data_IF_374819248748
#
_entry.id   IF_374819248748
#
_cell.length_a   1.000
_cell.length_b   1.000
_cell.length_c   1.000
_cell.angle_alpha   90.00
_cell.angle_beta   90.00
_cell.angle_gamma   90.00
#
_symmetry.space_group_name_H-M   'P 1'
#
loop_
_entity.id
_entity.type
_entity.pdbx_description
1 polymer ?
#
# COMPACT_ATOMS: atom_id res chain seq x y z
N UNK A 1 26.47 -8.51 5.24
CA UNK A 1 25.91 -7.59 5.02
C UNK A 1 24.43 -7.56 5.31
N UNK A 2 23.74 -6.44 5.93
CA UNK A 2 22.86 -5.97 6.43
C UNK A 2 21.70 -5.85 4.79
N UNK A 3 20.85 -7.09 5.60
CA UNK A 3 19.74 -7.17 3.94
C UNK A 3 18.65 -5.94 4.45
N UNK A 4 18.27 -5.24 3.40
CA UNK A 4 17.55 -4.31 3.29
C UNK A 4 16.03 -4.45 2.93
N UNK A 5 14.85 -4.57 3.76
CA UNK A 5 13.63 -4.96 3.16
C UNK A 5 13.19 -3.37 2.38
N UNK A 6 12.80 -4.12 1.31
CA UNK A 6 11.88 -2.93 0.85
C UNK A 6 10.53 -2.60 1.17
N UNK A 7 10.18 -1.27 1.47
CA UNK A 7 8.87 -0.87 1.98
C UNK A 7 8.10 0.18 1.37
N UNK A 8 6.61 0.46 1.12
CA UNK A 8 5.91 1.47 0.36
C UNK A 8 6.77 2.42 0.82
N UNK A 9 6.94 3.81 -0.20
CA UNK A 9 6.86 4.82 0.56
C UNK A 9 6.06 5.84 -0.01
N UNK A 10 4.90 5.29 -0.95
CA UNK A 10 3.63 6.24 -1.64
C UNK A 10 2.40 5.25 -1.59
N UNK A 11 1.22 5.85 -1.58
CA UNK A 11 -0.16 5.23 -1.07
C UNK A 11 -1.28 6.04 -2.10
N UNK A 12 -1.99 4.91 -2.85
CA UNK A 12 -2.82 5.52 -3.37
C UNK A 12 -4.37 5.58 -2.77
N UNK A 13 -4.68 6.39 -2.09
CA UNK A 13 -6.20 6.47 -0.96
C UNK A 13 -7.69 6.56 -2.02
N UNK A 14 -8.08 6.54 -1.47
CA UNK A 14 -9.81 7.20 -1.78
C UNK A 14 -10.22 7.32 -2.89
N UNK A 15 -11.54 7.65 -3.64
CA UNK A 15 -12.11 7.54 -4.65
C UNK A 15 -12.49 6.55 -4.44
N UNK A 16 -13.33 6.50 -6.42
CA UNK A 16 -13.54 4.65 -6.16
C UNK A 16 -12.75 3.75 -6.48
N UNK A 17 -13.05 2.58 -6.03
CA UNK A 17 -11.72 1.22 -6.46
C UNK A 17 -11.50 0.94 -7.89
N UNK A 18 -12.32 1.49 -8.70
CA UNK A 18 -11.98 1.29 -10.04
C UNK A 18 -10.50 2.57 -10.65
N UNK A 19 -11.31 3.87 -9.80
CA UNK A 19 -9.99 4.91 -10.44
C UNK A 19 -8.67 4.87 -9.61
N UNK A 20 -8.58 4.27 -8.64
CA UNK A 20 -7.43 3.85 -7.84
C UNK A 20 -6.64 2.47 -8.34
N UNK A 21 -7.65 2.06 -8.87
CA UNK A 21 -6.89 0.67 -10.23
C UNK A 21 -6.04 1.57 -11.14
N UNK A 22 -7.15 2.29 -11.83
CA UNK A 22 -6.34 2.47 -13.21
C UNK A 22 -4.70 3.83 -12.93
N UNK A 23 -5.16 4.63 -12.14
CA UNK A 23 -3.93 4.83 -11.26
C UNK A 23 -2.52 4.03 -11.28
N UNK A 24 -3.12 3.02 -10.73
CA UNK A 24 -1.90 1.79 -10.36
C UNK A 24 -1.13 1.31 -11.83
N UNK A 25 -2.64 1.25 -12.61
CA UNK A 25 -2.32 0.52 -13.92
C UNK A 25 -1.36 1.54 -14.29
N UNK A 26 -1.78 2.77 -14.65
CA UNK A 26 -0.65 3.71 -15.52
C UNK A 26 1.15 4.16 -14.69
N UNK A 27 0.90 3.93 -13.39
CA UNK A 27 2.42 4.23 -12.89
C UNK A 27 3.07 3.15 -13.06
N UNK A 28 2.66 2.02 -12.90
CA UNK A 28 3.14 0.34 -12.95
C UNK A 28 4.04 0.40 -14.52
N UNK A 29 3.68 1.41 -15.79
CA UNK A 29 4.47 1.21 -16.55
C UNK A 29 5.70 1.93 -16.58
N UNK A 30 5.81 2.79 -15.25
CA UNK A 30 7.30 4.07 -15.54
C UNK A 30 8.15 2.58 -14.79
N UNK A 31 9.35 2.75 -15.20
CA UNK A 31 10.36 1.93 -14.70
C UNK A 31 10.97 1.95 -13.23
N UNK A 32 10.49 3.41 -12.82
CA UNK A 32 10.51 4.23 -11.79
C UNK A 32 10.05 4.02 -10.39
N UNK A 33 8.76 3.13 -10.50
CA UNK A 33 7.66 3.08 -10.17
C UNK A 33 7.78 1.67 -9.87
N UNK A 34 7.43 1.26 -8.85
CA UNK A 34 7.03 -0.64 -8.28
C UNK A 34 5.82 0.23 -7.72
N UNK A 35 4.70 -1.00 -8.10
CA UNK A 35 3.49 -1.21 -6.93
C UNK A 35 2.90 -2.25 -7.50
N UNK A 36 2.53 -2.84 -5.70
CA UNK A 36 2.08 -4.19 -5.53
C UNK A 36 0.99 -4.71 -6.73
N UNK A 37 1.72 -5.49 -7.16
CA UNK A 37 0.38 -6.09 -7.79
C UNK A 37 -0.93 -6.65 -7.36
N UNK A 38 -0.79 -7.17 -5.91
CA UNK A 38 -1.94 -7.32 -5.45
C UNK A 38 -2.67 -5.76 -5.31
N UNK A 39 -3.70 -5.64 -5.20
CA UNK A 39 -4.83 -4.48 -5.46
C UNK A 39 -5.28 -4.68 -4.20
N UNK A 40 -5.71 -3.86 -3.18
CA UNK A 40 -6.34 -3.80 -2.01
C UNK A 40 -5.61 -4.62 -0.85
N UNK A 41 -4.72 -4.33 -0.20
CA UNK A 41 -4.09 -4.94 0.54
C UNK A 41 -4.57 -5.04 1.93
N UNK A 42 -5.26 -4.09 2.48
CA UNK A 42 -5.64 -3.42 3.16
C UNK A 42 -4.86 -3.35 4.59
N UNK A 43 -3.57 -3.60 4.53
CA UNK A 43 -3.06 -3.91 5.69
C UNK A 43 -2.66 -2.88 7.33
N UNK A 44 -2.89 -1.67 6.33
CA UNK A 44 -3.56 -0.31 7.61
C UNK A 44 -4.60 -0.75 7.64
N UNK A 45 -5.53 -1.37 7.64
CA UNK A 45 -7.16 -1.15 7.93
C UNK A 45 -7.06 -2.40 8.93
N UNK A 46 -5.93 -3.13 9.38
CA UNK A 46 -6.00 -4.00 9.96
C UNK A 46 -6.52 -4.11 11.41
N UNK A 47 -6.25 -2.58 12.36
CA UNK A 47 -7.31 -2.35 13.36
C UNK A 47 -8.21 -2.20 13.22
N UNK A 48 -9.34 -1.49 11.68
CA UNK A 48 -10.43 -1.15 11.48
C UNK A 48 -11.13 -2.00 11.48
N UNK A 49 -10.69 -3.13 10.96
CA UNK A 49 -11.60 -4.33 10.34
C UNK A 49 -11.57 -5.27 10.85
N UNK A 50 -12.49 -5.92 11.62
CA UNK A 50 -12.69 -6.89 12.15
C UNK A 50 -12.51 -8.24 11.42
N UNK A 51 -12.01 -9.35 12.27
CA UNK A 51 -11.29 -10.38 11.05
C UNK A 51 -12.64 -11.30 10.56
N UNK A 52 -13.98 -11.06 11.32
CA UNK A 52 -15.06 -11.65 10.35
C UNK A 52 -15.75 -11.07 9.10
N UNK A 53 -15.28 -9.82 9.13
CA UNK A 53 -15.28 -9.11 7.98
C UNK A 53 -14.11 -8.72 6.71
N UNK A 54 -13.29 -9.68 7.95
CA UNK A 54 -12.00 -9.37 6.32
C UNK A 54 -11.69 -9.91 4.71
N UNK A 55 -11.78 -9.38 3.65
CA UNK A 55 -11.63 -9.14 2.68
C UNK A 55 -10.56 -10.46 2.14
N UNK A 56 -10.87 -10.95 1.33
CA UNK A 56 -10.07 -12.39 0.68
C UNK A 56 -8.44 -11.60 0.66
N UNK A 57 -8.23 -10.21 0.19
CA UNK A 57 -7.04 -9.88 -0.24
C UNK A 57 -6.28 -9.47 1.09
N UNK A 58 -7.14 -9.32 1.65
CA UNK A 58 -6.61 -8.59 2.94
C UNK A 58 -5.29 -9.22 3.69
N UNK A 59 -3.60 -8.02 4.09
CA UNK A 59 -2.91 -9.04 4.48
C UNK A 59 -2.79 -8.66 5.90
N UNK A 60 -2.27 -9.09 7.07
CA UNK A 60 -2.12 -9.27 8.58
C UNK A 60 -1.00 -9.59 8.90
N UNK A 61 -0.53 -9.71 8.10
CA UNK A 61 0.78 -10.10 8.56
C UNK A 61 1.86 -9.26 8.09
N UNK A 62 2.45 -8.65 9.04
CA UNK A 62 3.97 -7.76 8.28
C UNK A 62 4.89 -8.26 7.69
N UNK A 63 5.50 -9.34 7.64
CA UNK A 63 6.12 -10.00 6.74
C UNK A 63 5.56 -10.64 5.28
N UNK A 64 4.24 -11.33 5.34
CA UNK A 64 3.59 -11.07 3.78
C UNK A 64 2.93 -9.68 3.13
N UNK A 65 2.89 -8.82 4.25
CA UNK A 65 2.91 -7.04 3.59
C UNK A 65 4.18 -7.07 2.63
N UNK A 66 5.23 -7.01 3.76
CA UNK A 66 6.75 -6.57 2.81
C UNK A 66 7.17 -7.57 1.75
N UNK A 67 6.70 -8.71 1.73
CA UNK A 67 7.34 -9.79 0.72
C UNK A 67 6.44 -9.26 -0.83
N UNK A 68 5.02 -8.18 -0.92
CA UNK A 68 4.98 -8.18 -1.88
C UNK A 68 5.64 -6.73 -2.34
N UNK A 69 6.58 -6.14 -2.10
CA UNK A 69 7.31 -5.18 -2.29
C UNK A 69 8.78 -5.66 -3.01
N UNK A 70 9.37 -7.37 -2.45
CA UNK A 70 10.64 -7.65 -2.31
C UNK A 70 10.93 -7.36 -3.64
N UNK A 71 10.57 -7.34 -4.72
CA UNK A 71 11.42 -6.99 -6.39
C UNK A 71 11.53 -5.73 -6.53
N UNK A 72 11.12 -4.61 -5.30
CA UNK A 72 11.30 -3.08 -5.77
C UNK A 72 12.90 -2.97 -5.76
N UNK A 73 13.90 -1.81 -6.36
CA UNK A 73 14.90 -1.31 -6.04
C UNK A 73 14.88 -0.14 -5.45
N UNK A 74 16.13 0.31 -4.61
CA UNK A 74 15.97 1.20 -3.78
C UNK A 74 16.14 2.48 -4.57
N UNK A 75 16.06 2.47 -6.21
CA UNK A 75 15.20 3.69 -6.99
C UNK A 75 14.45 3.82 -7.87
N UNK A 76 13.42 3.20 -6.85
CA UNK A 76 12.28 3.15 -7.29
C UNK A 76 11.15 3.59 -6.57
N UNK A 77 10.05 4.40 -6.89
CA UNK A 77 8.79 4.96 -5.74
C UNK A 77 7.88 3.67 -5.58
N UNK A 78 8.08 3.18 -4.63
CA UNK A 78 7.25 1.59 -3.98
C UNK A 78 6.10 2.22 -3.18
N UNK A 79 5.13 1.61 -4.05
CA UNK A 79 3.46 2.15 -3.41
C UNK A 79 2.63 0.87 -3.43
N UNK A 80 1.55 0.91 -2.89
CA UNK A 80 -0.19 0.30 -2.66
C UNK A 80 -0.76 1.08 -2.89
N UNK A 81 -1.83 0.47 -3.55
CA UNK A 81 -3.29 1.17 -3.67
C UNK A 81 -4.25 0.81 -2.48
N UNK A 82 -5.00 1.64 -1.69
CA UNK A 82 -6.15 1.06 -1.26
C UNK A 82 -6.96 1.89 -0.87
N UNK A 83 -7.92 2.23 -1.30
CA UNK A 83 -9.07 3.27 -1.45
C UNK A 83 -9.39 3.53 -0.08
N UNK A 84 -9.87 2.19 1.11
CA UNK A 84 -10.28 2.44 2.07
C UNK A 84 -9.40 2.75 2.83
N UNK A 85 -8.40 3.35 3.27
CA UNK A 85 -7.58 3.92 3.99
C UNK A 85 -7.80 5.18 4.64
N UNK A 86 -8.55 5.61 3.56
CA UNK A 86 -8.99 7.01 4.27
C UNK A 86 -10.00 7.13 4.78
N UNK A 87 -10.96 5.68 5.54
CA UNK A 87 -12.21 5.61 5.81
C UNK A 87 -11.26 4.67 7.19
N UNK A 88 -10.36 4.47 7.47
CA UNK A 88 -9.74 3.68 8.53
C UNK A 88 -8.70 4.52 9.54
N UNK A 89 -9.59 4.52 10.24
CA UNK A 89 -9.10 5.42 11.55
C UNK A 89 -7.47 5.25 11.72
N UNK A 90 -6.88 4.74 11.65
CA UNK A 90 -5.55 4.18 12.18
C UNK A 90 -4.95 3.94 11.24
N UNK A 91 -5.28 3.90 9.99
CA UNK A 91 -4.53 3.98 8.89
C UNK A 91 -3.33 5.45 8.78
N UNK A 92 -3.92 5.97 8.83
CA UNK A 92 -2.54 7.48 8.53
C UNK A 92 -1.58 7.73 9.73
N UNK A 93 -1.66 7.41 10.60
CA UNK A 93 -0.53 7.17 11.95
C UNK A 93 -0.15 5.71 11.91
N UNK A 94 -0.54 4.55 11.41
CA UNK A 94 -0.32 3.49 10.95
C UNK A 94 1.45 3.40 10.09
N UNK A 95 0.56 4.38 9.01
CA UNK A 95 1.62 4.55 7.58
C UNK A 95 2.75 5.51 7.80
N UNK A 96 2.30 6.33 8.87
CA UNK A 96 3.31 7.82 9.21
C UNK A 96 4.49 7.02 10.32
N UNK A 97 3.89 6.06 11.20
CA UNK A 97 4.87 5.34 12.40
C UNK A 97 6.03 4.60 11.43
N UNK A 98 5.33 4.08 10.02
CA UNK A 98 6.22 3.06 9.48
C UNK A 98 6.94 3.61 8.76
N UNK A 99 6.72 4.72 8.29
CA UNK A 99 7.82 5.46 7.06
C UNK A 99 7.19 6.65 7.32
N UNK A 100 7.84 7.62 8.21
CA UNK A 100 7.42 9.34 8.27
C UNK A 100 7.84 9.83 6.81
N UNK A 101 8.06 9.45 5.47
CA UNK A 101 8.27 10.38 4.34
C UNK A 101 7.49 9.68 3.90
N UNK A 102 6.20 8.75 4.15
CA UNK A 102 5.35 8.00 3.14
C UNK A 102 4.89 9.58 2.21
N UNK A 103 4.33 9.48 1.27
CA UNK A 103 3.49 10.58 0.18
C UNK A 103 1.96 9.96 0.11
N UNK A 104 1.56 10.34 -0.21
CA UNK A 104 -0.51 10.13 -0.05
C UNK A 104 -1.03 11.06 -1.07
N UNK A 105 -1.13 10.19 -2.12
CA UNK A 105 -2.22 10.13 -3.26
C UNK A 105 -3.56 10.37 -2.81
N UNK A 106 -4.59 11.06 -2.96
CA UNK A 106 -5.65 11.64 -2.66
C UNK A 106 -6.58 11.29 -4.03
N UNK A 107 -7.06 10.15 -4.24
CA UNK A 107 -8.43 10.59 -5.55
C UNK A 107 -9.47 10.76 -5.36
N UNK A 108 -9.89 11.68 -5.75
CA UNK A 108 -11.42 12.54 -5.59
C UNK A 108 -12.40 11.98 -6.94
#
# INVERSE_FOLDING_TARGET
MKKLFMKPNFFIVGGTKSATTNISYYLNEYSKVFISKLNEPYYYCRFDVPKIFERESMIRDKKKYLDLFNKATNDQAIGEATSVYLHCPHAAAEIKKDNPESKIIIVI
#
